data_IF_046105728844
#
_entry.id   IF_046105728844
#
_cell.length_a   1.000
_cell.length_b   1.000
_cell.length_c   1.000
_cell.angle_alpha   90.00
_cell.angle_beta   90.00
_cell.angle_gamma   90.00
#
_symmetry.space_group_name_H-M   'P 1'
#
loop_
_entity.id
_entity.type
_entity.pdbx_description
1 polymer ?
#
# COMPACT_ATOMS: atom_id res chain seq x y z
N UNK A 1 -60.73 -6.80 8.22
CA UNK A 1 -59.81 -6.80 7.00
C UNK A 1 -59.15 -5.67 6.95
N UNK A 2 -58.17 -5.16 7.77
CA UNK A 2 -57.59 -3.76 7.09
C UNK A 2 -56.47 -3.82 6.88
N UNK A 3 -55.67 -3.58 5.65
CA UNK A 3 -54.28 -3.92 5.10
C UNK A 3 -53.80 -2.76 5.25
N UNK A 4 -52.47 -3.31 6.43
CA UNK A 4 -51.46 -2.29 6.57
C UNK A 4 -50.65 -2.44 5.38
N UNK A 5 -50.69 -1.01 4.80
CA UNK A 5 -49.24 -0.81 4.10
C UNK A 5 -48.17 -0.50 4.80
N UNK A 6 -47.34 -1.25 4.59
CA UNK A 6 -46.07 -1.29 5.51
C UNK A 6 -45.16 -0.33 4.51
N UNK A 7 -45.17 0.77 5.03
CA UNK A 7 -43.95 2.19 4.34
C UNK A 7 -42.65 1.02 4.40
N UNK A 8 -42.50 0.68 3.56
CA UNK A 8 -41.19 0.01 3.71
C UNK A 8 -39.93 1.26 2.78
N UNK A 9 -39.51 2.63 3.92
CA UNK A 9 -38.60 3.13 3.54
C UNK A 9 -38.00 2.84 2.64
N UNK A 10 -37.35 3.09 1.03
CA UNK A 10 -36.53 2.99 0.49
C UNK A 10 -35.32 3.19 0.79
N UNK A 11 -34.29 2.61 0.51
CA UNK A 11 -32.68 2.56 0.88
C UNK A 11 -32.56 3.90 0.55
N UNK A 12 -31.94 4.88 1.51
CA UNK A 12 -31.10 5.78 2.15
C UNK A 12 -29.86 5.97 0.94
N UNK A 13 -29.92 6.87 0.07
CA UNK A 13 -28.52 7.13 -0.61
C UNK A 13 -27.21 7.04 0.28
N UNK A 14 -26.48 5.97 0.19
CA UNK A 14 -25.46 5.62 1.62
C UNK A 14 -24.55 7.13 1.67
N UNK A 15 -24.08 7.65 2.37
CA UNK A 15 -23.51 9.02 2.59
C UNK A 15 -21.98 8.30 1.47
N UNK A 16 -21.59 8.96 0.29
CA UNK A 16 -20.12 8.64 0.68
C UNK A 16 -19.12 9.20 1.24
N UNK A 17 -19.56 9.82 2.18
CA UNK A 17 -18.53 9.43 3.11
C UNK A 17 -18.35 8.84 4.30
N UNK A 18 -19.32 7.81 4.66
CA UNK A 18 -19.57 6.69 5.22
C UNK A 18 -19.22 5.50 4.73
N UNK A 19 -19.33 5.62 2.97
CA UNK A 19 -18.88 4.90 1.91
C UNK A 19 -17.54 4.62 2.10
N UNK A 20 -16.65 5.71 2.52
CA UNK A 20 -15.22 6.16 2.42
C UNK A 20 -14.39 5.76 3.63
N UNK A 21 -15.34 6.06 4.46
CA UNK A 21 -14.82 5.29 5.95
C UNK A 21 -15.09 4.04 6.66
N UNK A 22 -15.45 3.53 5.86
CA UNK A 22 -15.83 2.08 5.43
C UNK A 22 -14.77 1.36 4.83
N UNK A 23 -14.39 1.87 3.37
CA UNK A 23 -13.64 0.88 2.99
C UNK A 23 -12.39 1.67 3.24
N UNK A 24 -11.66 3.04 3.61
CA UNK A 24 -10.16 2.79 3.75
C UNK A 24 -10.12 3.17 5.32
N UNK A 25 -10.63 2.57 6.26
CA UNK A 25 -10.81 3.18 7.56
C UNK A 25 -10.65 4.55 8.01
N UNK A 26 -10.55 4.87 9.58
CA UNK A 26 -10.07 5.89 9.98
C UNK A 26 -8.82 6.55 10.03
N UNK A 27 -8.49 6.74 8.75
CA UNK A 27 -7.03 7.04 8.47
C UNK A 27 -6.77 8.75 8.94
N UNK A 28 -5.76 8.88 9.30
CA UNK A 28 -5.58 10.19 9.85
C UNK A 28 -6.07 11.79 8.70
N UNK A 29 -5.81 11.15 7.53
CA UNK A 29 -6.54 11.89 6.60
C UNK A 29 -7.48 12.01 6.59
N UNK A 30 -8.52 11.51 6.70
CA UNK A 30 -10.17 11.59 6.92
C UNK A 30 -10.84 10.57 6.05
N UNK A 31 -10.25 8.83 6.62
CA UNK A 31 -10.55 8.01 5.22
C UNK A 31 -9.97 7.95 3.99
N UNK A 32 -8.83 9.32 3.74
CA UNK A 32 -8.28 8.70 2.47
C UNK A 32 -7.70 7.20 2.31
N UNK A 33 -7.16 6.81 1.29
CA UNK A 33 -6.15 5.85 1.17
C UNK A 33 -4.76 6.52 1.46
N UNK A 34 -4.18 5.62 1.44
CA UNK A 34 -2.60 6.35 2.21
C UNK A 34 -1.23 5.93 1.73
N UNK A 35 -1.79 4.59 0.56
CA UNK A 35 -0.85 3.64 0.10
C UNK A 35 -1.61 3.79 -1.54
N UNK A 36 -0.80 3.64 -2.05
CA UNK A 36 -0.70 2.70 -3.56
C UNK A 36 -0.11 1.51 -3.99
N UNK A 37 -0.40 0.79 -4.76
CA UNK A 37 0.21 -0.21 -5.61
C UNK A 37 0.40 -0.54 -6.70
N UNK A 38 1.54 -0.31 -7.65
CA UNK A 38 1.51 0.19 -8.85
C UNK A 38 2.22 -0.76 -9.44
N UNK A 39 1.48 -1.72 -10.32
CA UNK A 39 2.20 -2.76 -11.49
C UNK A 39 2.70 -2.23 -12.41
N UNK A 40 4.15 -3.02 -12.69
CA UNK A 40 3.95 -2.52 -14.53
C UNK A 40 4.78 -4.12 -14.94
N UNK A 41 4.44 -4.20 -16.49
CA UNK A 41 4.55 -5.02 -16.91
C UNK A 41 6.24 -4.78 -17.66
N UNK A 42 7.01 -5.94 -17.48
CA UNK A 42 8.68 -5.90 -18.42
C UNK A 42 8.78 -7.13 -18.86
N UNK A 43 9.54 -7.11 -19.90
CA UNK A 43 9.65 -8.57 -20.80
C UNK A 43 10.29 -9.62 -19.66
N UNK A 44 11.03 -9.22 -18.53
CA UNK A 44 10.84 -10.22 -17.17
C UNK A 44 9.61 -10.43 -16.71
N UNK A 45 8.49 -10.01 -16.62
CA UNK A 45 7.49 -10.40 -16.09
C UNK A 45 7.13 -9.10 -15.10
N UNK A 46 6.06 -9.11 -14.35
CA UNK A 46 5.69 -7.46 -13.38
C UNK A 46 6.58 -7.30 -12.46
N UNK A 47 6.75 -5.92 -12.39
CA UNK A 47 7.19 -4.85 -11.54
C UNK A 47 6.21 -4.58 -10.64
N UNK A 48 6.56 -4.50 -9.37
CA UNK A 48 5.84 -3.95 -8.28
C UNK A 48 6.29 -2.92 -7.51
N UNK A 49 5.15 -1.23 -7.32
CA UNK A 49 6.02 0.06 -6.93
C UNK A 49 5.60 -0.03 -5.71
N UNK A 50 5.12 0.24 -4.61
CA UNK A 50 4.50 0.62 -3.46
C UNK A 50 4.64 2.07 -3.32
N UNK A 51 3.88 3.03 -3.14
CA UNK A 51 3.71 4.47 -2.49
C UNK A 51 3.16 4.49 -1.58
N UNK A 52 3.58 5.64 -0.45
CA UNK A 52 3.07 6.16 0.89
C UNK A 52 2.46 7.08 -0.26
N UNK A 53 1.27 7.55 0.23
CA UNK A 53 0.35 8.90 -0.08
C UNK A 53 0.33 9.70 1.37
N UNK A 54 0.93 11.11 0.74
CA UNK A 54 1.08 12.22 1.70
C UNK A 54 0.69 13.65 0.86
N UNK A 55 0.42 14.44 1.58
CA UNK A 55 0.45 15.71 1.08
C UNK A 55 2.13 16.08 0.47
N UNK A 56 2.10 16.77 -0.40
CA UNK A 56 3.60 17.24 -0.73
C UNK A 56 4.26 17.70 0.36
N UNK A 57 3.79 19.15 0.90
CA UNK A 57 4.78 19.67 2.16
C UNK A 57 5.44 18.77 3.37
N UNK A 58 4.56 17.48 3.13
CA UNK A 58 4.84 16.76 4.50
C UNK A 58 5.61 15.57 3.56
N UNK A 59 5.93 15.14 2.57
CA UNK A 59 6.37 14.41 1.93
C UNK A 59 8.35 15.43 1.60
N UNK A 60 7.92 16.07 1.35
CA UNK A 60 9.00 17.63 1.18
C UNK A 60 10.03 17.31 2.22
N UNK A 61 9.66 17.84 3.79
CA UNK A 61 9.84 17.99 4.93
C UNK A 61 10.43 16.70 5.20
N UNK A 62 9.88 14.86 4.91
CA UNK A 62 10.65 14.08 4.82
C UNK A 62 11.76 13.84 4.13
N UNK A 63 11.78 13.91 2.81
CA UNK A 63 12.81 13.88 1.70
C UNK A 63 14.11 15.00 2.51
N UNK A 64 13.97 16.19 2.79
CA UNK A 64 15.01 16.81 3.80
C UNK A 64 15.54 16.26 4.69
N UNK A 65 14.78 15.88 5.54
CA UNK A 65 15.14 14.76 6.80
C UNK A 65 16.59 13.66 6.66
N UNK A 66 15.51 12.63 5.09
CA UNK A 66 16.52 11.36 4.83
C UNK A 66 17.67 12.36 4.03
N UNK A 67 17.64 12.99 3.07
CA UNK A 67 18.96 13.39 2.28
C UNK A 67 20.26 13.96 3.16
N UNK A 68 19.70 14.41 4.69
CA UNK A 68 20.58 14.89 5.83
C UNK A 68 21.68 14.05 6.12
N UNK A 69 20.76 12.58 6.32
CA UNK A 69 21.32 11.60 6.37
C UNK A 69 22.24 10.54 5.17
N UNK A 70 22.15 11.24 4.11
CA UNK A 70 22.43 10.64 2.64
C UNK A 70 21.35 10.35 2.09
N UNK A 71 20.37 10.01 2.31
CA UNK A 71 19.45 9.14 1.40
C UNK A 71 18.59 9.75 0.85
N UNK A 72 18.04 9.52 -0.34
CA UNK A 72 17.19 10.13 -1.11
C UNK A 72 15.53 9.20 -0.98
N UNK A 73 14.98 10.50 -0.99
CA UNK A 73 13.42 9.74 -1.28
C UNK A 73 12.63 10.26 -2.45
N UNK A 74 12.24 9.26 -3.65
CA UNK A 74 11.39 9.79 -4.39
C UNK A 74 9.90 10.30 -4.63
N UNK A 75 9.87 11.00 -4.80
CA UNK A 75 8.07 11.87 -4.96
C UNK A 75 8.19 11.67 -6.47
N UNK A 76 6.44 11.35 -6.95
CA UNK A 76 6.05 11.07 -7.57
C UNK A 76 4.84 12.06 -7.41
N UNK A 77 3.54 12.90 -8.11
CA UNK A 77 2.64 13.16 -8.05
C UNK A 77 1.17 12.12 -8.31
N UNK A 78 0.38 12.08 -7.38
CA UNK A 78 -0.03 10.87 -7.65
C UNK A 78 -0.89 10.88 -8.75
N UNK A 79 -1.14 11.99 -9.68
CA UNK A 79 -1.36 12.40 -11.12
C UNK A 79 -0.95 11.71 -11.95
N UNK A 80 0.21 11.62 -11.53
CA UNK A 80 1.39 11.40 -12.85
C UNK A 80 1.09 9.39 -12.28
N UNK A 81 1.19 9.34 -11.18
CA UNK A 81 1.35 7.63 -11.19
C UNK A 81 0.04 6.73 -11.53
N UNK A 82 -0.96 7.63 -11.48
CA UNK A 82 -1.99 7.13 -12.28
C UNK A 82 -2.16 7.05 -13.85
N UNK A 83 -1.79 8.08 -14.27
CA UNK A 83 -1.72 8.33 -15.74
C UNK A 83 -0.78 7.63 -16.75
N UNK A 84 0.19 7.06 -15.60
CA UNK A 84 1.13 5.73 -15.83
C UNK A 84 1.25 4.94 -16.62
N UNK A 85 -0.14 4.84 -15.74
CA UNK A 85 -0.58 3.15 -15.91
C UNK A 85 -2.27 2.81 -16.22
N UNK A 86 -2.90 3.55 -15.80
CA UNK A 86 -4.11 3.38 -16.21
C UNK A 86 -5.06 4.21 -17.24
N UNK A 87 -4.19 5.25 -17.96
CA UNK A 87 -4.47 6.77 -18.47
C UNK A 87 -6.17 7.43 -17.86
N UNK A 88 -6.55 8.32 -18.73
CA UNK A 88 -7.52 9.69 -18.34
C UNK A 88 -8.84 8.49 -17.33
N UNK A 89 -9.07 7.72 -17.82
CA UNK A 89 -10.56 6.98 -17.44
C UNK A 89 -10.46 6.55 -16.48
N UNK A 90 -8.97 5.78 -15.54
CA UNK A 90 -8.95 5.60 -14.38
C UNK A 90 -8.74 6.86 -13.13
N UNK A 91 -8.38 7.80 -13.78
CA UNK A 91 -8.16 9.30 -12.81
C UNK A 91 -10.07 9.79 -12.54
N UNK A 92 -10.75 9.79 -13.49
CA UNK A 92 -12.36 10.03 -13.11
C UNK A 92 -13.26 8.99 -12.66
N UNK A 93 -12.85 7.30 -12.36
CA UNK A 93 -13.68 6.55 -11.71
C UNK A 93 -12.99 6.38 -10.30
N UNK A 94 -11.78 7.40 -10.04
CA UNK A 94 -11.48 7.65 -8.54
C UNK A 94 -12.23 8.68 -7.87
N UNK A 95 -13.30 8.97 -8.22
CA UNK A 95 -14.17 10.09 -8.20
C UNK A 95 -14.78 10.26 -6.25
N UNK A 96 -13.66 11.01 -5.88
CA UNK A 96 -14.19 11.16 -4.46
C UNK A 96 -12.56 11.69 -3.91
N UNK A 97 -11.73 11.64 -4.44
CA UNK A 97 -10.22 12.24 -3.73
C UNK A 97 -9.64 13.67 -4.35
N UNK A 98 -9.66 14.77 -4.49
CA UNK A 98 -8.45 15.71 -4.62
C UNK A 98 -6.95 15.30 -4.46
N UNK A 99 -6.55 15.15 -5.40
CA UNK A 99 -5.01 14.97 -5.25
C UNK A 99 -3.91 15.91 -5.93
N UNK A 100 -4.44 17.17 -5.88
CA UNK A 100 -3.94 18.32 -5.96
C UNK A 100 -2.89 18.17 -4.95
N UNK A 101 -1.59 18.67 -4.88
CA UNK A 101 -0.77 18.71 -3.75
C UNK A 101 -0.48 17.37 -2.95
N UNK A 102 -1.06 16.12 -4.00
CA UNK A 102 -0.61 14.86 -3.12
C UNK A 102 0.51 14.35 -3.78
N UNK A 103 1.42 13.85 -3.35
CA UNK A 103 2.31 13.22 -3.84
C UNK A 103 2.58 11.16 -2.91
N UNK A 104 3.32 10.53 -4.29
CA UNK A 104 3.61 9.15 -3.86
C UNK A 104 4.83 8.86 -3.60
N UNK A 105 4.93 8.65 -2.08
CA UNK A 105 6.48 8.72 -1.96
C UNK A 105 6.40 7.58 -2.15
N UNK A 106 7.88 7.28 -2.78
CA UNK A 106 8.04 5.80 -3.30
C UNK A 106 8.76 4.68 -1.94
N UNK A 107 8.24 3.80 -1.22
CA UNK A 107 8.31 3.11 -0.32
C UNK A 107 9.55 1.87 -1.15
N UNK A 108 9.44 1.15 -1.81
CA UNK A 108 9.99 0.41 -2.62
C UNK A 108 9.42 -0.15 -4.02
N UNK A 109 10.67 -0.51 -4.96
CA UNK A 109 10.43 -1.12 -5.96
C UNK A 109 10.63 -2.29 -5.90
N UNK A 110 10.27 -3.80 -6.21
CA UNK A 110 10.60 -5.10 -6.43
C UNK A 110 10.45 -5.31 -8.10
N UNK A 111 11.58 -6.51 -8.65
CA UNK A 111 11.36 -7.38 -9.52
C UNK A 111 10.82 -8.40 -9.55
N UNK A 112 10.24 -8.91 -10.80
CA UNK A 112 9.02 -10.27 -10.85
C UNK A 112 9.61 -11.43 -9.74
N UNK A 113 11.12 -11.53 -9.08
CA UNK A 113 11.41 -12.80 -8.44
C UNK A 113 10.68 -12.04 -7.08
N UNK A 114 10.84 -10.81 -6.39
CA UNK A 114 10.52 -10.66 -5.17
C UNK A 114 9.25 -10.68 -5.26
N UNK A 115 8.55 -10.01 -6.18
CA UNK A 115 6.78 -10.12 -6.41
C UNK A 115 6.27 -11.40 -6.31
N UNK A 116 6.81 -12.59 -6.94
CA UNK A 116 6.46 -14.14 -6.97
C UNK A 116 6.70 -14.45 -5.65
N UNK A 117 7.43 -13.81 -4.87
CA UNK A 117 7.65 -14.25 -3.43
C UNK A 117 6.68 -13.77 -2.12
N UNK A 118 6.16 -12.57 -2.57
CA UNK A 118 5.70 -11.77 -1.54
C UNK A 118 4.14 -11.86 -2.63
N UNK A 119 3.85 -12.90 -3.36
CA UNK A 119 2.31 -12.73 -3.99
C UNK A 119 1.19 -13.68 -3.05
N UNK A 120 1.13 -14.20 -2.44
CA UNK A 120 0.62 -14.65 -1.15
C UNK A 120 -0.31 -13.23 -0.41
N UNK A 121 0.94 -12.36 0.29
CA UNK A 121 0.93 -11.55 1.49
C UNK A 121 0.08 -10.49 0.31
N UNK A 122 0.65 -10.10 -0.75
CA UNK A 122 -0.50 -8.92 -1.94
C UNK A 122 -1.32 -9.30 -1.97
N UNK A 123 -1.84 -10.60 -2.17
CA UNK A 123 -3.26 -11.22 -2.44
C UNK A 123 -3.91 -10.95 -1.54
N UNK A 124 -3.57 -11.44 -0.09
CA UNK A 124 -3.93 -11.20 1.30
C UNK A 124 -4.65 -9.54 1.70
N UNK A 125 -3.56 -9.06 1.26
CA UNK A 125 -3.35 -7.44 1.79
C UNK A 125 -4.39 -6.89 0.50
N UNK A 126 -4.50 -7.27 -0.31
CA UNK A 126 -5.38 -6.19 -1.65
C UNK A 126 -7.14 -7.23 -1.45
N UNK A 127 -7.06 -8.19 -0.83
CA UNK A 127 -8.18 -9.45 -0.52
C UNK A 127 -9.31 -8.21 0.44
N UNK A 128 -8.08 -8.02 1.23
CA UNK A 128 -9.03 -7.62 2.37
C UNK A 128 -9.40 -5.92 1.96
N UNK A 129 -9.04 -5.34 1.09
CA UNK A 129 -9.50 -4.11 0.27
C UNK A 129 -10.66 -3.61 -0.07
N UNK A 130 -11.67 -2.56 0.25
CA UNK A 130 -12.30 -2.82 -0.64
C UNK A 130 -13.14 -2.80 -2.20
N UNK A 131 -13.74 -3.45 -2.73
CA UNK A 131 -13.50 -4.54 -3.88
C UNK A 131 -14.04 -3.71 -5.43
N UNK A 132 -13.58 -2.21 -5.51
CA UNK A 132 -13.45 -1.65 -6.56
C UNK A 132 -11.76 -1.32 -7.09
N UNK A 133 -11.38 -1.89 -7.88
CA UNK A 133 -9.94 -1.38 -8.53
C UNK A 133 -8.67 -2.40 -7.81
N UNK A 134 -8.94 -3.51 -8.55
CA UNK A 134 -7.89 -4.73 -8.42
C UNK A 134 -7.51 -5.22 -10.07
N UNK A 135 -6.90 -4.31 -10.81
CA UNK A 135 -6.39 -4.90 -12.10
C UNK A 135 -4.89 -5.10 -12.06
N UNK A 136 -4.35 -4.68 -10.94
CA UNK A 136 -2.80 -4.85 -10.45
C UNK A 136 -3.10 -6.77 -10.22
N UNK A 137 -4.09 -7.46 -9.75
CA UNK A 137 -4.07 -8.95 -9.67
C UNK A 137 -4.35 -9.55 -10.67
N UNK A 138 -5.24 -8.94 -11.62
CA UNK A 138 -5.78 -9.83 -12.71
C UNK A 138 -4.86 -9.94 -14.09
N UNK A 139 -3.40 -8.99 -14.13
CA UNK A 139 -2.55 -9.40 -15.39
C UNK A 139 -2.87 -8.12 -16.04
N UNK A 140 -1.22 -7.79 -16.08
CA UNK A 140 -1.41 -6.35 -16.85
C UNK A 140 -0.96 -5.22 -16.14
N UNK A 141 -0.61 -4.23 -16.44
CA UNK A 141 -0.58 -2.87 -16.26
C UNK A 141 -1.77 -2.51 -15.30
N UNK A 142 -1.20 -1.82 -14.08
CA UNK A 142 -2.37 -1.66 -13.07
C UNK A 142 -2.20 -1.13 -11.88
N UNK A 143 -3.11 -0.31 -11.04
CA UNK A 143 -3.04 0.76 -9.92
C UNK A 143 -4.08 -0.13 -8.66
N UNK A 144 -3.76 0.22 -7.90
CA UNK A 144 -4.52 -0.31 -6.54
C UNK A 144 -3.99 0.89 -5.37
N UNK A 145 -5.51 1.97 -4.88
CA UNK A 145 -5.64 2.26 -3.79
C UNK A 145 -5.08 1.06 -2.66
N UNK A 146 -4.95 1.72 -1.61
CA UNK A 146 -4.93 0.72 -0.07
C UNK A 146 -4.99 1.38 0.96
N UNK A 147 -5.85 0.69 2.22
CA UNK A 147 -5.67 1.41 3.13
C UNK A 147 -4.56 1.54 4.06
N UNK A 148 -4.47 1.77 4.76
CA UNK A 148 -3.04 2.36 5.72
C UNK A 148 -2.72 0.93 6.32
N UNK A 149 -3.17 0.09 6.94
CA UNK A 149 -3.32 -1.01 7.20
C UNK A 149 -2.68 -2.43 6.38
N UNK A 150 -3.36 -2.26 5.29
CA UNK A 150 -2.41 -2.83 4.22
C UNK A 150 -1.16 -2.33 3.42
N UNK A 151 -1.17 -1.22 3.46
CA UNK A 151 0.10 -0.83 2.68
C UNK A 151 0.87 -0.89 3.65
N UNK A 152 0.73 -0.39 5.09
CA UNK A 152 2.02 -0.70 6.52
C UNK A 152 2.23 -1.94 6.28
N UNK A 153 1.88 -2.88 6.04
CA UNK A 153 2.17 -4.43 6.22
C UNK A 153 2.63 -4.53 5.08
N UNK A 154 2.30 -4.37 3.87
CA UNK A 154 3.05 -4.75 2.27
C UNK A 154 4.49 -3.43 2.26
N UNK A 155 4.31 -2.37 3.27
CA UNK A 155 5.73 -2.00 3.46
C UNK A 155 6.75 -2.51 3.57
N UNK A 156 6.28 -3.08 4.97
CA UNK A 156 7.08 -4.00 5.74
C UNK A 156 7.48 -4.82 5.17
N UNK A 157 6.87 -5.83 4.27
CA UNK A 157 7.20 -6.80 3.64
C UNK A 157 8.09 -6.49 2.53
N UNK A 158 7.82 -5.24 1.27
CA UNK A 158 8.50 -4.98 0.42
C UNK A 158 9.98 -4.53 0.68
N UNK A 159 10.24 -4.16 1.88
CA UNK A 159 11.00 -3.19 2.57
C UNK A 159 12.20 -4.97 3.38
N UNK A 160 11.34 -5.62 3.65
CA UNK A 160 12.23 -6.88 4.48
C UNK A 160 13.05 -8.10 3.24
N UNK A 161 12.48 -7.83 1.94
CA UNK A 161 12.71 -8.80 0.99
C UNK A 161 13.95 -8.22 -0.05
N UNK A 162 13.63 -6.61 0.00
CA UNK A 162 14.21 -6.14 -0.96
C UNK A 162 15.90 -6.89 -1.19
N UNK A 163 16.65 -6.37 -0.46
CA UNK A 163 18.01 -6.61 -0.19
C UNK A 163 18.08 -8.35 -0.27
N UNK A 164 17.11 -9.04 -0.26
CA UNK A 164 17.46 -10.74 -0.11
C UNK A 164 17.56 -11.70 -1.12
N UNK A 165 18.13 -11.92 -1.36
CA UNK A 165 18.75 -12.75 -2.53
C UNK A 165 17.99 -14.39 -2.76
N UNK A 166 18.27 -14.94 -1.69
CA UNK A 166 17.60 -16.32 -1.37
C UNK A 166 15.94 -16.39 -1.45
N UNK A 167 15.36 -16.76 -2.13
CA UNK A 167 13.94 -17.48 -1.89
C UNK A 167 13.40 -17.55 -0.96
N UNK A 168 14.13 -18.57 -0.39
CA UNK A 168 13.49 -19.10 0.74
C UNK A 168 13.76 -18.06 1.91
N UNK A 169 14.66 -17.57 2.37
CA UNK A 169 14.74 -16.10 2.91
C UNK A 169 13.50 -15.30 2.68
N UNK A 170 13.41 -14.99 1.42
CA UNK A 170 12.20 -14.26 0.85
C UNK A 170 10.65 -14.69 1.52
N UNK A 171 10.43 -15.87 1.11
CA UNK A 171 9.13 -16.61 1.58
C UNK A 171 9.23 -16.72 3.09
N UNK A 172 10.46 -16.75 4.15
CA UNK A 172 10.55 -17.09 5.19
C UNK A 172 9.91 -15.90 5.87
N UNK A 173 10.38 -14.36 5.61
CA UNK A 173 9.98 -13.25 5.35
C UNK A 173 8.77 -13.13 5.49
N UNK A 174 8.24 -13.12 4.42
CA UNK A 174 6.50 -12.61 3.66
C UNK A 174 5.76 -13.49 4.67
N UNK A 175 5.82 -14.79 4.58
CA UNK A 175 5.27 -15.75 6.08
C UNK A 175 4.94 -15.08 7.63
N UNK A 176 6.54 -14.54 7.95
CA UNK A 176 6.34 -14.29 8.83
C UNK A 176 5.76 -12.50 9.23
N UNK A 177 5.37 -11.54 7.95
CA UNK A 177 5.08 -10.99 7.97
C UNK A 177 3.26 -10.95 7.69
N UNK A 178 2.69 -12.10 7.10
CA UNK A 178 1.52 -12.57 7.20
C UNK A 178 0.70 -12.78 8.35
N UNK A 179 1.90 -13.24 9.60
CA UNK A 179 1.53 -13.77 10.60
C UNK A 179 1.51 -12.49 11.86
N UNK A 180 2.03 -11.26 11.26
CA UNK A 180 1.81 -10.16 12.32
C UNK A 180 0.53 -9.32 12.61
N UNK A 181 0.59 -9.28 13.39
CA UNK A 181 -0.74 -8.23 13.60
C UNK A 181 -0.11 -7.24 13.29
N UNK A 182 -1.63 -6.21 12.91
CA UNK A 182 -1.17 -4.87 12.61
C UNK A 182 -0.10 -3.84 13.31
N UNK A 183 -0.71 -3.83 15.04
CA UNK A 183 0.45 -3.40 15.77
C UNK A 183 1.78 -3.66 15.39
N UNK A 184 2.36 -4.66 15.52
CA UNK A 184 3.31 -5.39 15.08
C UNK A 184 3.50 -4.79 14.11
N UNK A 185 3.05 -4.84 13.09
CA UNK A 185 3.00 -4.01 11.53
C UNK A 185 3.40 -2.33 11.58
N UNK A 186 2.78 -1.76 12.29
CA UNK A 186 2.97 -0.30 12.39
C UNK A 186 4.19 0.03 13.44
N UNK A 187 4.81 -1.02 14.56
CA UNK A 187 5.61 -0.66 15.30
C UNK A 187 7.05 -0.65 14.25
N UNK A 188 7.38 -2.02 13.54
CA UNK A 188 8.27 -2.09 12.39
C UNK A 188 7.63 -1.40 10.73
N UNK A 189 7.16 -1.15 10.79
CA UNK A 189 6.79 0.56 9.88
C UNK A 189 7.91 1.44 10.47
N UNK A 190 7.16 1.86 11.71
CA UNK A 190 8.23 3.03 12.73
C UNK A 190 9.40 2.58 12.11
N UNK A 191 9.66 1.35 12.69
CA UNK A 191 11.01 1.31 12.64
C UNK A 191 12.04 0.69 12.07
N UNK A 192 11.67 0.92 10.89
CA UNK A 192 12.17 0.55 9.45
C UNK A 192 12.44 2.00 8.81
N UNK A 193 11.51 3.01 9.11
CA UNK A 193 11.30 4.42 8.25
C UNK A 193 12.24 5.32 9.26
N UNK A 194 13.21 5.39 10.11
CA UNK A 194 13.47 5.85 10.99
C UNK A 194 14.47 6.13 10.97
N UNK A 195 15.39 7.69 10.71
CA UNK A 195 16.90 7.65 10.44
C UNK A 195 17.47 7.64 11.80
N UNK A 196 17.44 7.71 12.84
CA UNK A 196 17.47 7.39 13.98
C UNK A 196 17.73 5.90 14.76
N UNK A 197 17.01 4.63 13.71
CA UNK A 197 17.16 3.62 13.74
C UNK A 197 17.74 2.97 12.42
N UNK A 198 18.77 3.18 12.08
CA UNK A 198 19.27 2.83 10.66
C UNK A 198 19.40 1.05 10.59
N UNK A 199 18.87 0.31 11.35
CA UNK A 199 19.20 -0.94 11.62
C UNK A 199 17.98 -1.28 11.55
N UNK A 200 16.58 -0.95 11.47
CA UNK A 200 15.43 -1.26 11.79
C UNK A 200 14.86 -2.13 10.16
N UNK A 201 15.12 -2.18 9.44
CA UNK A 201 15.06 -3.19 8.22
C UNK A 201 16.03 -4.45 8.62
N UNK A 202 17.28 -4.22 8.65
CA UNK A 202 17.78 -5.58 9.36
C UNK A 202 17.58 -6.67 10.44
N UNK A 203 16.95 -5.85 11.19
CA UNK A 203 16.61 -6.60 12.82
C UNK A 203 15.46 -7.16 11.86
N UNK A 204 14.14 -6.90 11.33
CA UNK A 204 13.35 -7.15 10.98
C UNK A 204 13.54 -8.12 9.85
N UNK A 205 14.97 -8.21 9.12
CA UNK A 205 15.56 -9.64 8.92
C UNK A 205 15.53 -10.79 9.36
N UNK A 206 16.80 -10.30 10.24
CA UNK A 206 16.84 -10.97 11.74
C UNK A 206 16.30 -11.93 12.52
N UNK A 207 15.00 -11.02 12.56
CA UNK A 207 13.77 -11.64 13.43
C UNK A 207 13.14 -12.93 12.34
N UNK A 208 12.70 -12.56 11.14
CA UNK A 208 11.61 -13.06 10.40
C UNK A 208 12.93 -14.28 9.55
N UNK A 209 13.92 -13.99 9.37
CA UNK A 209 14.74 -14.84 7.94
C UNK A 209 15.28 -16.31 8.94
N UNK A 210 15.43 -15.47 10.39
CA UNK A 210 16.93 -16.72 11.46
C UNK A 210 15.42 -16.96 12.32
N UNK A 211 14.14 -17.08 12.50
CA UNK A 211 13.52 -18.06 13.31
C UNK A 211 13.33 -19.54 13.20
N UNK A 212 14.54 -19.93 13.99
CA UNK A 212 14.54 -21.31 14.95
C UNK A 212 14.06 -22.82 13.90
N UNK A 213 15.22 -23.51 14.21
CA UNK A 213 15.56 -24.88 13.61
C UNK A 213 15.85 -25.21 12.37
#
# INVERSE_FOLDING_TARGET
>A
MASRDSEFGSPSAEDPDEDRLVRYGTSMFGGRPTFTLVRRETDGGAEWTLHELLPREQAEARRDRLERDGRSLSLTPVENLISDVAGDDLLSKLDGWTWDEWVGAKVARLDPTRVRALQDVVREAIEETPAETSEVLHGGEGFVFLPESAGIRLAVAFRGVKPLQRIDRMRSLARGVARMSDEECYYWYAKCRSPSSPNGEKALRVLLTNHIE
#
